data_IF_991972354795
#
_entry.id   IF_991972354795
#
_cell.length_a   1.000
_cell.length_b   1.000
_cell.length_c   1.000
_cell.angle_alpha   90.00
_cell.angle_beta   90.00
_cell.angle_gamma   90.00
#
_symmetry.space_group_name_H-M   'P 1'
#
loop_
_entity.id
_entity.type
_entity.pdbx_description
1 polymer ?
#
# COMPACT_ATOMS: atom_id res chain seq x y z
N UNK A 1 14.73 -19.72 -10.83
CA UNK A 1 14.32 -19.05 -11.65
C UNK A 1 13.59 -18.24 -10.81
N UNK A 2 12.78 -19.32 -10.10
CA UNK A 2 11.41 -18.45 -8.82
C UNK A 2 11.89 -17.52 -8.00
N UNK A 3 12.93 -17.49 -7.56
CA UNK A 3 13.82 -16.52 -6.60
C UNK A 3 13.46 -14.86 -7.33
N UNK A 4 14.14 -14.76 -8.51
CA UNK A 4 14.19 -13.90 -9.33
C UNK A 4 12.65 -12.77 -9.77
N UNK A 5 11.63 -13.81 -9.70
CA UNK A 5 10.33 -13.61 -9.68
C UNK A 5 9.81 -13.11 -8.47
N UNK A 6 10.13 -14.01 -7.44
CA UNK A 6 9.56 -13.36 -5.76
C UNK A 6 9.78 -11.96 -5.75
N UNK A 7 11.82 -11.89 -5.92
CA UNK A 7 12.06 -10.73 -5.47
C UNK A 7 11.76 -9.26 -6.55
N UNK A 8 11.41 -9.85 -7.66
CA UNK A 8 11.27 -8.60 -8.71
C UNK A 8 9.85 -8.19 -8.36
N UNK A 9 8.67 -9.36 -8.29
CA UNK A 9 7.51 -8.69 -7.58
C UNK A 9 7.10 -7.89 -6.65
N UNK A 10 8.15 -8.27 -5.06
CA UNK A 10 8.53 -7.59 -4.04
C UNK A 10 8.62 -5.67 -4.50
N UNK A 11 9.52 -6.22 -5.31
CA UNK A 11 10.29 -4.39 -5.82
C UNK A 11 9.00 -3.82 -6.18
N UNK A 12 8.25 -4.54 -7.56
CA UNK A 12 7.44 -4.22 -8.13
C UNK A 12 6.25 -3.25 -7.41
N UNK A 13 5.53 -4.15 -6.20
CA UNK A 13 4.86 -3.90 -4.33
C UNK A 13 5.32 -2.75 -3.96
N UNK A 14 6.73 -2.74 -3.35
CA UNK A 14 7.65 -1.87 -3.37
C UNK A 14 7.62 -0.14 -3.56
N UNK A 15 7.83 -0.45 -5.01
CA UNK A 15 7.62 0.70 -5.87
C UNK A 15 5.98 1.56 -5.52
N UNK A 16 5.33 0.63 -6.09
CA UNK A 16 4.03 1.18 -6.37
C UNK A 16 3.02 1.35 -4.62
N UNK A 17 3.12 0.65 -3.81
CA UNK A 17 3.12 0.88 -2.38
C UNK A 17 3.82 2.58 -2.02
N UNK A 18 5.29 2.19 -2.15
CA UNK A 18 6.03 3.36 -1.88
C UNK A 18 6.05 5.04 -2.40
N UNK A 19 5.33 5.23 -3.66
CA UNK A 19 4.99 6.31 -4.36
C UNK A 19 4.09 6.34 -3.34
N UNK A 20 2.58 6.05 -3.29
CA UNK A 20 1.20 6.47 -2.72
C UNK A 20 1.40 6.36 -1.37
N UNK A 21 2.22 5.24 -0.85
CA UNK A 21 2.80 5.75 0.80
C UNK A 21 2.62 7.20 1.12
N UNK A 22 3.82 7.42 0.41
CA UNK A 22 4.28 8.43 1.09
C UNK A 22 3.58 10.20 0.97
N UNK A 23 2.18 9.67 -0.22
CA UNK A 23 1.16 11.16 0.35
C UNK A 23 0.39 10.81 1.45
N UNK A 24 0.19 9.27 1.15
CA UNK A 24 -0.53 8.97 2.18
C UNK A 24 -0.14 9.71 3.85
N UNK A 25 1.14 8.96 4.27
CA UNK A 25 2.04 9.59 5.01
C UNK A 25 1.81 11.07 5.49
N UNK A 26 2.12 11.84 4.53
CA UNK A 26 2.13 13.62 4.61
C UNK A 26 1.07 13.61 5.34
N UNK A 27 -0.48 13.21 4.38
CA UNK A 27 -1.59 13.55 4.54
C UNK A 27 -2.30 12.89 6.25
N UNK A 28 -1.63 12.36 6.57
CA UNK A 28 -1.78 11.97 7.74
C UNK A 28 -3.04 10.71 7.93
N UNK A 29 -3.37 9.88 6.88
CA UNK A 29 -3.77 9.10 6.20
C UNK A 29 -3.44 7.46 6.18
N UNK A 30 -2.64 6.99 6.63
CA UNK A 30 -1.84 6.14 6.48
C UNK A 30 -2.73 4.83 6.78
N UNK A 31 -3.86 4.49 7.88
CA UNK A 31 -4.84 3.64 7.72
C UNK A 31 -5.36 3.65 6.61
N UNK A 32 -6.29 4.53 5.71
CA UNK A 32 -6.84 4.16 4.50
C UNK A 32 -6.10 3.44 3.75
N UNK A 33 -4.92 2.81 3.31
CA UNK A 33 -4.76 1.48 2.94
C UNK A 33 -5.02 0.23 3.54
N UNK A 34 -4.86 0.55 4.78
CA UNK A 34 -5.59 -0.87 5.64
C UNK A 34 -7.16 -0.99 5.35
N UNK A 35 -7.84 0.02 5.81
CA UNK A 35 -9.53 -0.20 5.45
C UNK A 35 -9.69 -0.74 3.84
N UNK A 36 -8.53 -0.05 2.76
CA UNK A 36 -9.31 -0.30 1.53
C UNK A 36 -9.03 -2.09 1.36
N UNK A 37 -7.89 -2.18 1.61
CA UNK A 37 -7.56 -3.97 1.29
C UNK A 37 -8.27 -4.66 2.02
N UNK A 38 -9.32 -4.78 2.92
CA UNK A 38 -9.91 -5.42 3.74
C UNK A 38 -11.64 -5.22 3.53
N UNK A 39 -11.86 -3.89 3.13
CA UNK A 39 -13.39 -3.02 2.45
C UNK A 39 -13.28 -3.78 1.17
N UNK A 40 -12.32 -4.30 0.19
CA UNK A 40 -12.14 -4.52 -0.95
C UNK A 40 -13.17 -6.36 -0.81
N UNK A 41 -12.88 -7.02 0.15
CA UNK A 41 -13.74 -8.63 0.38
C UNK A 41 -14.79 -8.60 0.13
N UNK A 42 -15.97 -8.24 -0.13
CA UNK A 42 -17.18 -8.10 0.20
C UNK A 42 -17.36 -7.88 -2.27
N UNK A 43 -16.72 -6.85 -2.07
CA UNK A 43 -16.73 -6.79 -3.37
C UNK A 43 -16.13 -8.29 -4.67
N UNK A 44 -14.90 -8.52 -4.15
CA UNK A 44 -14.25 -9.78 -4.42
C UNK A 44 -15.71 -10.91 -4.63
N UNK A 45 -16.00 -10.75 -3.62
CA UNK A 45 -16.97 -12.34 -3.31
C UNK A 45 -18.40 -12.37 -3.77
N UNK A 46 -18.72 -10.64 -4.62
CA UNK A 46 -19.87 -10.31 -4.50
C UNK A 46 -19.57 -11.17 -6.43
N UNK A 47 -18.55 -10.32 -6.89
CA UNK A 47 -18.05 -10.84 -8.40
C UNK A 47 -17.92 -12.19 -8.60
N UNK A 48 -17.47 -13.04 -7.60
CA UNK A 48 -17.65 -14.76 -7.74
C UNK A 48 -18.82 -14.76 -8.17
N UNK A 49 -19.84 -14.55 -7.01
CA UNK A 49 -21.09 -14.71 -6.97
C UNK A 49 -21.86 -14.40 -8.47
N UNK A 50 -21.74 -13.74 -8.81
CA UNK A 50 -22.13 -13.16 -10.05
C UNK A 50 -21.47 -14.30 -11.41
N UNK A 51 -20.25 -14.10 -11.68
CA UNK A 51 -19.46 -14.73 -12.70
C UNK A 51 -19.76 -16.19 -12.85
N UNK A 52 -20.21 -16.82 -11.27
CA UNK A 52 -19.85 -18.21 -11.59
C UNK A 52 -18.28 -18.92 -11.65
N UNK A 53 -17.50 -18.19 -11.97
CA UNK A 53 -15.92 -18.57 -12.74
C UNK A 53 -14.90 -17.74 -11.70
N UNK A 54 -14.05 -18.12 -11.70
CA UNK A 54 -12.62 -17.61 -11.35
C UNK A 54 -12.00 -16.66 -12.37
N UNK A 55 -13.02 -16.02 -13.30
CA UNK A 55 -12.52 -15.10 -14.05
C UNK A 55 -11.79 -13.80 -13.10
N UNK A 56 -10.31 -13.54 -12.99
CA UNK A 56 -9.51 -12.91 -11.85
C UNK A 56 -9.91 -10.84 -12.84
N UNK A 57 -10.06 -10.80 -13.68
CA UNK A 57 -10.77 -9.62 -14.55
C UNK A 57 -11.75 -8.85 -13.69
N UNK A 58 -12.90 -9.60 -13.64
CA UNK A 58 -14.26 -9.20 -12.97
C UNK A 58 -13.83 -8.66 -11.34
N UNK A 59 -13.02 -9.84 -11.10
CA UNK A 59 -12.87 -10.03 -9.30
C UNK A 59 -11.69 -8.46 -9.47
N UNK A 60 -11.14 -8.20 -10.13
CA UNK A 60 -10.28 -6.60 -9.87
C UNK A 60 -10.97 -5.83 -9.98
N UNK A 61 -11.82 -5.52 -10.69
CA UNK A 61 -13.21 -4.49 -11.31
C UNK A 61 -13.82 -4.47 -10.10
N UNK A 62 -14.55 -5.46 -9.46
CA UNK A 62 -15.31 -5.52 -8.64
C UNK A 62 -14.43 -4.81 -7.20
N UNK A 63 -13.13 -5.41 -6.89
CA UNK A 63 -12.19 -5.07 -5.99
C UNK A 63 -12.48 -3.54 -6.60
N UNK A 64 -11.54 -2.73 -7.46
CA UNK A 64 -11.56 -1.94 -7.73
C UNK A 64 -12.89 -0.76 -7.00
N UNK A 65 -13.90 -0.88 -7.40
CA UNK A 65 -15.48 -0.49 -7.27
C UNK A 65 -15.29 -0.34 -5.91
N UNK A 66 -15.70 -1.59 -4.97
CA UNK A 66 -15.37 -1.62 -3.54
C UNK A 66 -14.61 -0.70 -2.83
N UNK A 67 -13.11 -1.09 -3.69
CA UNK A 67 -12.00 0.06 -2.70
C UNK A 67 -12.48 1.40 -2.66
N UNK A 68 -12.99 1.90 -3.69
CA UNK A 68 -13.64 3.59 -4.24
C UNK A 68 -14.98 3.84 -3.20
N UNK A 69 -16.11 2.82 -3.15
CA UNK A 69 -17.41 3.05 -2.16
C UNK A 69 -16.66 3.20 -0.74
N UNK A 70 -15.71 2.42 -0.52
CA UNK A 70 -14.97 2.52 1.36
C UNK A 70 -13.89 3.99 0.82
N UNK A 71 -13.76 4.78 0.30
CA UNK A 71 -12.88 6.03 0.18
C UNK A 71 -13.91 7.41 0.35
N UNK A 72 -15.55 6.93 -0.78
CA UNK A 72 -16.66 7.75 -0.37
C UNK A 72 -17.21 7.51 0.74
N UNK A 73 -17.74 6.62 1.22
CA UNK A 73 -18.28 6.16 2.36
C UNK A 73 -17.46 6.97 3.56
N UNK A 74 -16.05 6.87 4.16
CA UNK A 74 -14.95 7.37 4.38
C UNK A 74 -15.29 8.86 4.06
N UNK A 75 -15.03 9.53 3.25
CA UNK A 75 -15.18 11.05 2.77
C UNK A 75 -16.27 11.20 3.35
N UNK A 76 -17.20 10.91 3.16
CA UNK A 76 -18.90 11.46 3.32
C UNK A 76 -18.81 11.55 5.05
N UNK A 77 -18.45 10.27 5.99
CA UNK A 77 -18.38 10.18 7.49
C UNK A 77 -17.95 11.84 7.60
N UNK A 78 -16.50 12.06 7.56
CA UNK A 78 -15.47 12.89 8.02
C UNK A 78 -16.10 14.44 7.04
N UNK A 79 -16.99 14.69 6.55
CA UNK A 79 -17.84 15.71 5.85
C UNK A 79 -19.14 15.88 6.80
N UNK A 80 -19.21 15.20 7.43
CA UNK A 80 -20.70 14.74 8.44
C UNK A 80 -19.89 15.56 9.64
N UNK A 81 -18.02 15.62 9.83
CA UNK A 81 -17.83 16.16 11.19
C UNK A 81 -17.46 14.75 11.97
N UNK A 82 -17.75 13.34 11.67
CA UNK A 82 -17.01 12.37 12.73
C UNK A 82 -15.15 12.78 11.86
N UNK A 83 -14.78 12.55 13.48
CA UNK A 83 -13.71 11.52 13.60
C UNK A 83 -12.40 11.04 12.35
N UNK A 84 -11.85 11.64 11.74
CA UNK A 84 -10.78 10.82 10.44
C UNK A 84 -11.14 9.40 11.20
N UNK A 85 -10.22 8.90 12.16
CA UNK A 85 -9.93 7.72 12.46
C UNK A 85 -11.27 6.38 12.56
N UNK A 86 -12.09 7.16 13.00
CA UNK A 86 -13.52 6.59 13.68
C UNK A 86 -14.61 6.05 12.36
N UNK A 87 -14.42 7.39 11.06
CA UNK A 87 -14.81 6.97 10.16
C UNK A 87 -14.30 5.72 9.14
N UNK A 88 -12.70 5.94 9.33
CA UNK A 88 -12.58 4.70 8.85
C UNK A 88 -12.57 3.61 9.28
N UNK A 89 -12.34 3.33 10.67
CA UNK A 89 -12.33 2.06 11.30
C UNK A 89 -14.21 1.64 11.10
N UNK A 90 -15.46 2.56 11.51
CA UNK A 90 -16.55 1.93 11.31
C UNK A 90 -16.77 1.17 9.59
N UNK A 91 -16.18 2.41 8.53
CA UNK A 91 -16.67 1.54 7.27
C UNK A 91 -16.16 0.91 6.90
N UNK A 92 -14.44 0.58 7.52
CA UNK A 92 -13.74 -0.65 7.68
C UNK A 92 -14.58 -2.18 7.82
N UNK A 93 -14.80 -1.89 9.25
CA UNK A 93 -15.24 -3.21 9.97
C UNK A 93 -16.88 -3.32 9.44
N UNK A 94 -17.67 -2.78 8.95
CA UNK A 94 -19.12 -2.87 8.61
C UNK A 94 -18.90 -3.50 7.31
N UNK A 95 -17.90 -2.93 6.16
CA UNK A 95 -17.46 -3.66 5.01
C UNK A 95 -17.10 -5.18 5.17
N UNK A 96 -15.78 -5.01 6.10
CA UNK A 96 -15.47 -6.61 6.41
C UNK A 96 -15.97 -7.37 6.76
N UNK A 97 -17.43 -7.16 7.52
CA UNK A 97 -18.39 -7.85 8.02
C UNK A 97 -19.00 -8.10 7.16
N UNK A 98 -19.84 -7.27 6.38
CA UNK A 98 -20.56 -8.32 4.99
C UNK A 98 -20.05 -9.26 4.83
N UNK A 99 -18.37 -8.73 4.20
CA UNK A 99 -17.65 -9.32 3.01
C UNK A 99 -17.72 -10.84 4.20
N UNK A 100 -17.45 -10.78 5.33
CA UNK A 100 -17.16 -12.32 6.29
C UNK A 100 -18.49 -13.28 5.97
N UNK A 101 -19.39 -12.46 6.22
CA UNK A 101 -21.30 -12.72 6.44
C UNK A 101 -21.68 -13.12 4.38
N UNK A 102 -21.33 -12.74 3.64
CA UNK A 102 -21.10 -13.06 2.11
C UNK A 102 -20.53 -14.64 2.03
N UNK A 103 -19.04 -14.32 2.62
CA UNK A 103 -18.56 -15.94 2.31
C UNK A 103 -19.10 -16.81 2.97
N UNK A 104 -19.51 -16.47 4.15
CA UNK A 104 -19.87 -17.83 5.41
C UNK A 104 -21.45 -18.14 4.76
N UNK A 105 -21.94 -17.56 4.22
CA UNK A 105 -23.73 -18.09 3.65
C UNK A 105 -23.20 -18.92 2.66
N UNK A 106 -22.81 -18.51 1.13
CA UNK A 106 -22.43 -18.91 0.28
C UNK A 106 -21.18 -20.05 -0.19
N UNK A 107 -19.88 -19.49 0.95
CA UNK A 107 -18.65 -20.67 0.51
C UNK A 107 -18.63 -22.27 0.72
N UNK A 108 -20.24 -21.80 1.75
CA UNK A 108 -20.51 -23.64 2.14
C UNK A 108 -20.94 -24.70 0.81
N UNK A 109 -21.04 -23.66 -0.34
CA UNK A 109 -21.91 -24.85 -1.58
C UNK A 109 -20.84 -24.69 -2.93
N UNK A 110 -19.37 -24.26 -2.56
CA UNK A 110 -18.19 -24.13 -3.82
C UNK A 110 -17.23 -24.59 -2.95
N UNK A 111 -16.34 -25.47 -3.50
CA UNK A 111 -14.74 -25.88 -3.08
C UNK A 111 -13.84 -24.14 -3.18
N UNK A 112 -13.99 -23.22 -2.29
CA UNK A 112 -13.38 -22.20 -2.58
C UNK A 112 -12.43 -22.93 -1.22
N UNK A 113 -11.04 -23.03 -1.93
CA UNK A 113 -10.35 -23.17 -1.64
C UNK A 113 -10.14 -21.47 -0.86
N UNK A 114 -9.94 -21.65 0.61
CA UNK A 114 -10.15 -19.94 1.14
C UNK A 114 -8.75 -19.68 1.09
N UNK A 115 -7.86 -20.79 1.29
CA UNK A 115 -6.14 -20.55 0.91
C UNK A 115 -6.28 -19.32 -1.07
N UNK A 116 -7.01 -20.10 -1.41
CA UNK A 116 -6.67 -19.17 -3.18
C UNK A 116 -7.31 -17.66 -3.06
N UNK A 117 -8.06 -17.60 -2.57
CA UNK A 117 -8.96 -16.06 -2.96
C UNK A 117 -9.12 -15.23 -1.40
N UNK A 118 -8.53 -15.44 -0.16
CA UNK A 118 -8.15 -14.82 0.95
C UNK A 118 -6.54 -14.11 1.00
N UNK A 119 -5.67 -15.19 0.40
CA UNK A 119 -4.16 -14.68 0.45
C UNK A 119 -3.65 -14.78 -0.57
N UNK A 120 -3.47 -13.45 -1.80
CA UNK A 120 -2.01 -13.51 -2.14
C UNK A 120 -1.22 -13.81 -1.59
N UNK A 121 -0.65 -15.52 -1.93
CA UNK A 121 1.14 -15.20 -1.38
C UNK A 121 1.75 -15.05 -2.59
N UNK A 122 3.09 -14.26 -2.31
CA UNK A 122 4.37 -14.02 -2.87
C UNK A 122 5.22 -15.62 -3.27
N UNK A 123 5.02 -16.69 -2.63
CA UNK A 123 5.35 -17.70 -2.83
C UNK A 123 4.84 -18.25 -4.04
N UNK A 124 3.22 -18.40 -4.26
CA UNK A 124 2.83 -18.82 -5.28
C UNK A 124 2.68 -17.67 -6.98
N UNK A 125 3.26 -16.87 -6.59
CA UNK A 125 3.27 -16.05 -8.21
C UNK A 125 4.31 -16.60 -9.29
N UNK A 126 5.01 -17.52 -8.85
CA UNK A 126 6.15 -17.87 -10.12
C UNK A 126 4.97 -19.25 -10.70
N UNK A 127 4.12 -19.70 -10.48
CA UNK A 127 3.27 -20.64 -10.74
C UNK A 127 1.67 -20.52 -11.23
N UNK A 128 1.63 -18.74 -11.80
CA UNK A 128 0.67 -18.52 -12.36
C UNK A 128 0.89 -17.35 -13.82
N UNK A 129 1.22 -17.98 -14.72
CA UNK A 129 2.25 -18.04 -15.60
C UNK A 129 1.24 -17.23 -17.16
N UNK A 130 1.38 -15.83 -17.52
CA UNK A 130 0.69 -15.80 -18.77
C UNK A 130 1.37 -16.39 -19.86
N UNK A 131 0.18 -17.13 -20.94
CA UNK A 131 0.57 -17.68 -21.72
C UNK A 131 0.11 -17.08 -23.31
N UNK A 132 0.99 -16.85 -24.27
CA UNK A 132 0.35 -15.94 -25.30
C UNK A 132 1.01 -16.79 -26.02
N UNK A 133 0.58 -17.56 -27.19
CA UNK A 133 0.73 -18.13 -28.56
C UNK A 133 2.06 -19.17 -28.29
N UNK A 134 1.86 -19.89 -27.39
CA UNK A 134 2.99 -20.53 -26.27
C UNK A 134 4.00 -20.63 -25.95
N UNK A 135 3.97 -19.13 -25.46
CA UNK A 135 5.48 -18.15 -24.85
C UNK A 135 4.89 -18.20 -23.57
N UNK A 136 5.39 -18.78 -22.85
CA UNK A 136 5.40 -18.24 -21.45
C UNK A 136 5.81 -16.66 -20.98
N UNK A 137 5.06 -15.71 -20.53
CA UNK A 137 5.55 -14.17 -21.28
C UNK A 137 6.02 -14.06 -19.62
N UNK A 138 5.95 -15.10 -18.28
CA UNK A 138 6.34 -14.99 -16.70
C UNK A 138 5.06 -14.50 -16.46
N UNK A 139 4.97 -14.41 -14.67
CA UNK A 139 3.86 -14.49 -14.16
C UNK A 139 2.95 -13.08 -14.33
N UNK A 140 1.44 -13.26 -14.54
CA UNK A 140 0.77 -12.02 -14.70
C UNK A 140 0.85 -10.98 -13.46
N UNK A 141 0.77 -11.54 -12.20
CA UNK A 141 1.34 -10.73 -11.37
C UNK A 141 2.33 -9.46 -11.55
N UNK A 142 3.39 -9.73 -12.03
CA UNK A 142 4.56 -8.91 -12.71
C UNK A 142 4.22 -7.89 -13.79
N UNK A 143 3.34 -8.49 -14.59
CA UNK A 143 2.15 -7.59 -15.67
C UNK A 143 1.48 -6.56 -15.10
N UNK A 144 0.82 -7.16 -14.16
CA UNK A 144 -0.36 -6.33 -13.61
C UNK A 144 0.11 -5.27 -12.46
N UNK A 145 1.16 -5.36 -12.14
CA UNK A 145 1.78 -4.24 -10.64
C UNK A 145 2.84 -3.62 -11.97
N UNK A 146 2.99 -4.36 -12.82
CA UNK A 146 4.12 -3.34 -13.72
C UNK A 146 3.56 -2.41 -14.64
N UNK A 147 1.45 -2.78 -14.82
CA UNK A 147 0.98 -1.56 -15.32
C UNK A 147 0.61 -0.85 -14.75
N UNK A 148 0.40 -1.23 -13.32
CA UNK A 148 0.13 -0.23 -12.38
C UNK A 148 1.00 0.77 -11.95
N UNK A 149 2.27 0.27 -11.72
CA UNK A 149 3.31 0.98 -11.05
C UNK A 149 3.41 2.04 -12.49
N UNK A 150 3.13 1.81 -13.68
CA UNK A 150 3.41 2.37 -14.80
C UNK A 150 1.97 3.55 -14.78
N UNK A 151 0.55 3.37 -14.63
CA UNK A 151 0.01 4.36 -14.54
C UNK A 151 -0.11 4.73 -12.98
N UNK A 152 0.52 4.82 -12.05
CA UNK A 152 0.59 5.50 -10.79
C UNK A 152 1.76 6.64 -10.81
N UNK A 153 2.76 6.27 -11.68
CA UNK A 153 4.13 7.00 -11.78
C UNK A 153 3.72 8.08 -12.84
N UNK A 154 2.69 7.89 -14.05
CA UNK A 154 2.84 8.36 -15.41
C UNK A 154 1.72 9.63 -14.38
N UNK A 155 0.33 9.22 -13.98
CA UNK A 155 -0.22 10.19 -12.82
C UNK A 155 0.43 11.14 -12.39
N UNK A 156 0.83 10.12 -11.08
CA UNK A 156 2.10 10.89 -10.44
C UNK A 156 3.10 11.76 -10.98
N UNK A 157 3.61 11.83 -11.92
CA UNK A 157 4.85 12.45 -12.18
C UNK A 157 4.08 13.94 -13.34
N UNK A 158 2.95 13.52 -13.99
CA UNK A 158 2.21 14.78 -14.76
C UNK A 158 1.73 15.54 -13.73
N UNK A 159 0.89 15.22 -13.36
CA UNK A 159 0.32 16.37 -11.82
C UNK A 159 1.19 16.13 -10.66
N UNK A 160 2.33 16.39 -10.59
CA UNK A 160 3.22 16.07 -9.24
C UNK A 160 3.52 17.34 -8.93
N UNK A 161 3.47 18.87 -9.49
CA UNK A 161 2.79 19.79 -8.65
C UNK A 161 1.53 19.97 -8.42
N UNK A 162 0.27 19.74 -8.67
CA UNK A 162 -0.69 19.31 -8.32
C UNK A 162 -0.96 18.36 -6.35
N UNK A 163 -0.54 17.43 -6.67
CA UNK A 163 -0.04 16.34 -5.94
C UNK A 163 0.18 17.23 -4.64
N UNK A 164 1.37 18.00 -4.73
CA UNK A 164 2.29 18.23 -3.70
C UNK A 164 1.49 19.55 -3.26
N UNK A 165 1.24 20.16 -3.99
CA UNK A 165 0.29 21.78 -3.13
C UNK A 165 -0.85 21.28 -2.75
N UNK A 166 -1.64 20.18 -3.38
CA UNK A 166 -3.03 19.62 -2.73
C UNK A 166 -2.45 18.90 -0.80
N UNK A 167 -1.17 18.27 -0.96
CA UNK A 167 -0.80 17.87 -0.11
C UNK A 167 -0.07 18.08 1.10
N UNK A 168 0.48 19.33 1.08
CA UNK A 168 0.82 20.01 2.24
C UNK A 168 0.00 21.60 2.56
N UNK A 169 -0.58 22.09 1.21
CA UNK A 169 -1.44 23.20 2.02
C UNK A 169 -2.97 23.05 1.06
N UNK A 170 -3.81 22.54 1.27
CA UNK A 170 -5.24 22.30 0.13
C UNK A 170 -5.88 24.16 0.60
N UNK A 171 -5.54 24.26 1.30
CA UNK A 171 -6.20 25.24 1.44
C UNK A 171 -5.88 26.93 0.12
N UNK A 172 -4.07 26.76 -0.10
CA UNK A 172 -3.77 27.23 -0.99
C UNK A 172 -3.76 26.60 -2.33
N UNK A 173 -3.87 25.47 -2.18
CA UNK A 173 -4.18 24.58 -3.61
C UNK A 173 -5.63 25.15 -4.14
N UNK A 174 -6.87 25.52 -3.38
CA UNK A 174 -8.01 25.67 -3.73
C UNK A 174 -8.27 27.32 -3.96
N UNK A 175 -7.64 28.16 -3.19
CA UNK A 175 -7.36 29.62 -3.83
C UNK A 175 -6.52 29.72 -5.30
N UNK A 176 -5.52 29.26 -5.79
CA UNK A 176 -4.92 28.91 -6.75
C UNK A 176 -5.49 27.98 -7.81
N UNK A 177 -6.52 27.54 -7.59
CA UNK A 177 -8.07 27.39 -8.44
C UNK A 177 -7.88 25.77 -9.10
N UNK A 178 -6.82 24.92 -8.35
CA UNK A 178 -6.95 23.65 -8.11
C UNK A 178 -7.87 22.46 -7.39
N UNK A 179 -8.45 22.03 -8.05
CA UNK A 179 -9.64 21.15 -7.98
C UNK A 179 -9.03 20.02 -6.64
N UNK A 180 -9.27 20.77 -4.91
CA UNK A 180 -8.85 19.81 -3.94
C UNK A 180 -9.40 18.45 -4.15
N UNK A 181 -10.86 18.38 -4.33
CA UNK A 181 -11.81 17.48 -4.45
C UNK A 181 -11.36 16.36 -5.23
N UNK A 182 -11.09 16.70 -6.42
CA UNK A 182 -10.84 15.93 -7.64
C UNK A 182 -9.36 15.29 -7.09
N UNK A 183 -8.30 15.86 -6.95
CA UNK A 183 -6.54 15.36 -6.50
C UNK A 183 -6.81 14.01 -5.65
N UNK A 184 -7.90 14.79 -4.55
CA UNK A 184 -8.11 13.59 -3.38
C UNK A 184 -8.41 12.70 -4.01
N UNK A 185 -9.81 12.19 -4.73
CA UNK A 185 -10.26 11.02 -5.17
C UNK A 185 -9.52 10.44 -5.95
N UNK A 186 -8.12 10.99 -6.65
CA UNK A 186 -7.83 10.93 -7.56
C UNK A 186 -6.69 9.85 -6.62
N UNK A 187 -5.83 10.75 -5.97
CA UNK A 187 -4.89 9.88 -5.53
C UNK A 187 -5.55 8.65 -4.62
N UNK A 188 -6.70 8.74 -3.82
CA UNK A 188 -7.64 7.54 -3.39
C UNK A 188 -7.92 6.16 -4.57
N UNK A 189 -8.14 6.39 -5.56
CA UNK A 189 -8.17 6.04 -6.94
C UNK A 189 -6.88 5.34 -6.94
N UNK A 190 -6.01 5.87 -7.16
CA UNK A 190 -4.12 5.06 -7.25
C UNK A 190 -3.68 4.19 -6.21
N UNK A 191 -4.82 4.48 -4.64
CA UNK A 191 -4.37 4.39 -3.56
C UNK A 191 -4.52 2.23 -3.73
N UNK A 192 -6.27 2.49 -4.05
CA UNK A 192 -6.76 1.56 -4.47
C UNK A 192 -6.43 0.70 -5.48
N UNK A 193 -6.16 1.01 -6.60
CA UNK A 193 -5.36 0.33 -7.33
C UNK A 193 -4.24 -0.49 -7.29
N UNK A 194 -3.32 0.43 -6.37
CA UNK A 194 -1.67 -0.13 -5.70
C UNK A 194 -2.22 -1.02 -4.70
N UNK A 195 -3.38 -1.19 -3.81
CA UNK A 195 -3.76 -2.23 -2.87
C UNK A 195 -4.37 -2.94 -3.31
N UNK A 196 -5.45 -2.77 -4.18
CA UNK A 196 -6.17 -4.23 -4.65
C UNK A 196 -5.00 -5.09 -5.33
N UNK A 197 -4.05 -4.23 -6.47
CA UNK A 197 -3.29 -5.20 -7.58
C UNK A 197 -1.90 -5.83 -6.37
N UNK A 198 -1.55 -5.27 -5.35
CA UNK A 198 -0.56 -5.21 -4.36
C UNK A 198 -1.20 -6.82 -3.91
N UNK A 199 -2.56 -6.99 -3.37
CA UNK A 199 -3.38 -7.77 -2.26
C UNK A 199 -3.08 -8.76 -3.00
N UNK A 200 -3.83 -8.73 -4.60
CA UNK A 200 -4.02 -10.08 -5.12
C UNK A 200 -2.50 -11.01 -5.06
N UNK A 201 -1.74 -10.16 -5.47
CA UNK A 201 -0.03 -10.41 -5.60
C UNK A 201 0.16 -11.40 -4.57
N UNK A 202 0.48 -10.45 -2.96
CA UNK A 202 1.53 -10.96 -2.50
C UNK A 202 0.51 -10.42 -0.62
N UNK A 203 -0.78 -10.34 -0.80
CA UNK A 203 -1.78 -10.27 0.29
C UNK A 203 -1.53 -9.27 1.54
N UNK A 204 -2.53 -9.09 2.02
CA UNK A 204 -2.78 -7.82 2.93
C UNK A 204 -1.71 -7.79 3.39
N UNK A 205 -0.88 -8.45 4.50
CA UNK A 205 0.31 -7.78 5.77
C UNK A 205 1.26 -7.16 4.79
N UNK A 206 1.56 -7.53 3.38
CA UNK A 206 3.04 -6.90 2.78
C UNK A 206 2.32 -5.38 2.42
N UNK A 207 0.90 -5.16 1.86
CA UNK A 207 0.50 -4.53 1.27
C UNK A 207 0.75 -3.70 2.35
N UNK A 208 -0.38 -3.30 3.42
CA UNK A 208 -0.16 -2.49 4.22
C UNK A 208 1.39 -2.43 4.85
N UNK A 209 2.34 -2.88 5.27
CA UNK A 209 3.32 -2.75 5.66
C UNK A 209 4.35 -2.16 4.90
N UNK A 210 4.26 -2.44 3.60
CA UNK A 210 4.88 -1.82 2.47
C UNK A 210 4.59 -0.48 2.12
N UNK A 211 3.09 -0.30 2.37
CA UNK A 211 2.26 1.25 2.10
C UNK A 211 2.73 2.15 2.94
N UNK A 212 2.94 1.59 4.37
CA UNK A 212 3.18 2.87 5.49
C UNK A 212 4.68 2.83 5.91
N UNK A 213 5.31 1.71 6.67
CA UNK A 213 6.56 1.03 6.84
C UNK A 213 7.68 2.57 6.13
N UNK A 214 7.97 1.79 4.74
CA UNK A 214 9.10 2.80 3.99
C UNK A 214 8.85 3.63 3.94
N UNK A 215 7.56 4.35 3.51
CA UNK A 215 7.32 6.04 3.52
C UNK A 215 7.30 6.76 4.75
N UNK A 216 7.32 6.07 5.79
CA UNK A 216 7.16 6.46 7.05
C UNK A 216 8.79 6.83 7.16
N UNK A 217 9.64 5.96 7.05
CA UNK A 217 11.09 5.90 7.18
C UNK A 217 11.88 6.45 6.09
N UNK A 218 11.09 6.92 4.86
CA UNK A 218 11.52 8.13 4.38
C UNK A 218 11.19 9.44 4.65
N UNK A 219 9.96 10.06 5.39
CA UNK A 219 9.70 10.54 6.15
C UNK A 219 10.37 11.15 7.02
N UNK A 220 11.08 10.60 8.05
CA UNK A 220 12.34 10.44 8.80
C UNK A 220 13.86 11.30 8.44
N UNK A 221 13.67 10.94 7.47
CA UNK A 221 15.44 11.11 6.09
C UNK A 221 14.84 12.62 5.73
N UNK A 222 14.17 13.01 5.08
CA UNK A 222 14.28 13.86 4.40
C UNK A 222 12.94 14.05 4.05
N UNK A 223 12.97 15.78 4.05
CA UNK A 223 12.28 16.82 3.66
C UNK A 223 11.75 17.07 2.40
N UNK A 224 11.86 16.81 1.48
CA UNK A 224 12.13 16.92 0.37
C UNK A 224 11.17 15.97 -0.52
N UNK A 225 10.26 16.23 -0.92
CA UNK A 225 9.24 15.28 -1.43
C UNK A 225 9.93 14.24 -2.54
N UNK A 226 10.12 14.49 -3.42
CA UNK A 226 10.74 14.16 -3.96
C UNK A 226 12.28 12.67 -3.94
N UNK A 227 13.12 13.46 -2.95
CA UNK A 227 14.00 12.35 -2.47
C UNK A 227 13.24 11.38 -1.44
N UNK A 228 11.58 12.04 -1.26
CA UNK A 228 10.84 11.08 0.28
C UNK A 228 10.46 9.94 -0.64
N UNK A 229 10.10 10.59 -2.10
CA UNK A 229 9.38 9.24 -2.99
C UNK A 229 10.64 8.19 -3.11
N UNK A 230 11.84 8.57 -3.65
CA UNK A 230 12.63 7.52 -4.25
C UNK A 230 13.36 6.81 -3.13
N UNK A 231 13.53 7.09 -2.09
CA UNK A 231 13.99 6.82 -0.68
C UNK A 231 12.75 5.88 -0.38
N UNK A 232 11.49 6.00 -0.10
CA UNK A 232 10.59 4.94 0.22
C UNK A 232 11.15 4.08 -0.74
N UNK A 233 11.26 4.21 -2.18
CA UNK A 233 10.91 3.19 -2.91
C UNK A 233 12.44 2.43 -2.36
N UNK A 234 13.13 3.08 -2.41
CA UNK A 234 14.46 2.16 -1.96
C UNK A 234 14.69 1.48 -0.59
N UNK A 235 14.06 2.03 -0.06
CA UNK A 235 13.87 1.19 1.21
C UNK A 235 13.03 -0.23 1.14
N UNK A 236 12.00 -0.03 0.95
CA UNK A 236 10.90 -1.07 0.50
C UNK A 236 11.46 -2.45 -0.59
N UNK A 237 12.34 -1.71 -1.45
CA UNK A 237 13.28 -2.85 -2.01
C UNK A 237 13.79 -3.53 -1.68
N UNK A 238 15.19 -2.76 -0.47
CA UNK A 238 16.14 -3.38 0.18
C UNK A 238 15.00 -4.18 1.41
N UNK A 239 14.30 -3.92 2.13
CA UNK A 239 13.41 -4.64 2.77
C UNK A 239 12.90 -5.70 2.14
N UNK A 240 12.58 -5.70 0.78
CA UNK A 240 12.55 -7.36 -0.08
C UNK A 240 13.47 -7.94 0.06
N UNK A 241 14.77 -7.58 -0.42
CA UNK A 241 15.64 -8.25 -0.40
C UNK A 241 16.11 -9.37 0.83
N UNK A 242 16.49 -8.29 2.08
CA UNK A 242 16.57 -8.54 3.22
C UNK A 242 15.61 -9.38 3.45
N UNK A 243 14.60 -9.41 3.61
CA UNK A 243 13.37 -10.12 4.37
C UNK A 243 13.31 -11.51 3.64
N UNK A 244 13.40 -11.81 2.04
CA UNK A 244 12.86 -12.67 1.39
C UNK A 244 14.56 -13.54 1.83
N UNK A 245 15.84 -12.97 2.02
CA UNK A 245 16.73 -13.69 2.46
C UNK A 245 16.40 -14.50 3.49
N UNK A 246 16.29 -13.60 4.87
CA UNK A 246 15.75 -13.80 6.60
C UNK A 246 14.63 -15.36 6.07
N UNK A 247 13.74 -14.77 5.39
CA UNK A 247 12.85 -15.98 5.20
C UNK A 247 13.21 -16.98 4.67
N UNK A 248 13.85 -17.48 4.34
CA UNK A 248 15.25 -18.74 3.69
C UNK A 248 15.94 -19.27 4.92
N UNK A 249 16.05 -17.95 5.78
CA UNK A 249 17.13 -18.87 6.71
C UNK A 249 16.20 -19.04 7.73
N UNK A 250 15.15 -18.76 8.02
CA UNK A 250 14.26 -18.45 9.08
C UNK A 250 12.66 -20.01 8.94
N UNK A 251 13.11 -20.70 7.84
CA UNK A 251 11.80 -21.08 7.37
C UNK A 251 10.57 -20.81 7.58
N UNK A 252 10.20 -18.92 7.48
CA UNK A 252 9.24 -18.49 8.27
C UNK A 252 8.54 -17.72 6.55
N UNK A 253 7.30 -17.02 6.91
CA UNK A 253 6.77 -16.26 5.69
C UNK A 253 6.91 -15.10 5.15
N UNK A 254 7.24 -15.54 3.97
CA UNK A 254 7.95 -14.33 3.17
C UNK A 254 7.58 -12.90 3.87
N UNK A 255 6.25 -12.72 3.18
CA UNK A 255 5.72 -11.39 3.44
C UNK A 255 6.01 -10.82 4.88
N UNK A 256 5.87 -11.97 6.12
CA UNK A 256 6.03 -11.51 7.50
C UNK A 256 7.27 -10.80 7.49
N UNK A 257 8.51 -11.57 7.10
CA UNK A 257 9.86 -11.45 6.70
C UNK A 257 10.33 -10.08 6.19
N UNK A 258 9.46 -9.96 4.84
CA UNK A 258 9.84 -8.40 4.39
C UNK A 258 9.41 -6.94 5.15
N UNK A 259 8.05 -7.60 6.19
CA UNK A 259 7.54 -6.34 6.74
C UNK A 259 8.73 -6.30 7.91
N UNK A 260 8.81 -7.27 8.77
CA UNK A 260 9.73 -7.01 9.81
C UNK A 260 11.26 -6.46 9.21
N UNK A 261 11.73 -6.67 8.25
CA UNK A 261 12.66 -6.29 7.23
C UNK A 261 12.61 -4.45 7.30
N UNK A 262 11.28 -4.32 6.66
CA UNK A 262 11.06 -3.20 6.82
C UNK A 262 11.09 -2.43 8.22
N UNK A 263 10.47 -3.03 9.34
CA UNK A 263 10.00 -1.96 10.60
C UNK A 263 11.66 -2.01 11.10
N UNK A 264 12.56 -2.64 10.71
CA UNK A 264 13.77 -2.79 11.05
C UNK A 264 14.68 -2.00 10.83
N UNK A 265 13.92 -1.17 9.32
CA UNK A 265 15.12 -0.14 8.67
C UNK A 265 13.92 0.93 9.26
N UNK A 266 13.21 0.93 9.74
CA UNK A 266 12.78 2.32 10.41
C UNK A 266 12.59 2.32 11.05
N UNK A 267 12.55 1.43 12.26
CA UNK A 267 13.74 1.56 13.70
C UNK A 267 14.93 2.34 13.67
N UNK A 268 15.89 1.69 12.20
CA UNK A 268 17.08 2.45 12.35
C UNK A 268 17.11 3.67 12.15
N UNK A 269 16.27 4.16 11.14
CA UNK A 269 15.97 5.25 10.61
C UNK A 269 15.76 6.50 11.67
N UNK A 270 14.27 5.69 12.66
CA UNK A 270 14.18 6.50 13.93
C UNK A 270 15.55 6.61 14.73
N UNK A 271 16.23 5.39 14.57
CA UNK A 271 17.38 5.92 15.62
C UNK A 271 18.71 6.98 15.53
N UNK A 272 19.06 6.84 14.49
CA UNK A 272 19.84 7.57 13.60
C UNK A 272 19.03 8.58 12.51
N UNK A 273 17.95 9.45 12.78
CA UNK A 273 17.49 10.22 11.87
C UNK A 273 17.80 11.42 12.16
N UNK A 274 18.58 12.63 11.18
CA UNK A 274 18.76 13.95 11.75
C UNK A 274 18.05 14.75 11.80
N UNK A 275 16.53 14.36 11.76
CA UNK A 275 15.35 15.26 12.04
C UNK A 275 14.96 15.10 13.08
N UNK A 276 14.38 13.83 13.58
CA UNK A 276 13.64 13.90 14.77
C UNK A 276 14.43 12.50 15.79
N UNK A 277 15.40 12.47 15.26
CA UNK A 277 16.28 11.21 15.96
C UNK A 277 16.90 11.24 16.90
N UNK A 278 16.08 10.51 17.86
CA UNK A 278 16.36 10.84 19.45
C UNK A 278 17.71 10.74 19.92
N UNK A 279 18.69 9.82 19.00
CA UNK A 279 20.01 10.51 19.23
C UNK A 279 20.76 11.64 19.20
N UNK A 280 19.99 12.36 17.93
CA UNK A 280 20.54 13.35 17.61
C UNK A 280 20.33 14.87 18.16
N UNK A 281 19.09 14.22 18.39
CA UNK A 281 18.41 15.40 19.50
C UNK A 281 19.05 15.56 20.86
N UNK A 282 19.09 14.44 21.35
CA UNK A 282 20.30 14.18 22.82
C UNK A 282 21.27 15.12 22.66
N UNK A 283 22.44 14.58 21.17
CA UNK A 283 23.81 14.61 21.12
C UNK A 283 23.46 16.83 21.58
N UNK A 284 22.65 17.39 20.52
CA UNK A 284 22.54 18.46 20.28
C UNK A 284 21.89 19.58 21.44
N UNK A 285 21.25 18.71 22.13
CA UNK A 285 20.82 19.11 24.03
C UNK A 285 21.82 19.79 24.57
N UNK A 286 22.70 18.48 24.67
CA UNK A 286 23.84 17.85 25.25
C UNK A 286 25.13 19.18 24.61
N UNK A 287 25.18 19.47 23.52
CA UNK A 287 25.92 20.82 22.98
C UNK A 287 25.62 21.86 23.64
N UNK A 288 24.31 22.38 23.65
CA UNK A 288 23.83 23.59 24.17
C UNK A 288 23.72 23.89 25.67
N UNK A 289 23.48 22.78 26.30
CA UNK A 289 23.81 22.87 28.00
C UNK A 289 25.80 23.29 27.91
N UNK A 290 26.03 22.86 27.17
CA UNK A 290 27.56 23.12 27.48
C UNK A 290 27.96 24.70 27.26
N UNK A 291 27.35 25.02 26.13
CA UNK A 291 27.62 26.53 25.66
C UNK A 291 27.38 27.92 26.62
N UNK A 292 25.83 27.09 27.73
CA UNK A 292 25.37 28.24 28.74
C UNK A 292 26.23 27.98 30.08
N UNK A 293 27.17 27.31 30.64
CA UNK A 293 28.18 27.19 31.23
C UNK A 293 29.23 27.90 31.36
N UNK A 294 29.80 28.33 29.77
CA UNK A 294 30.85 29.36 29.46
C UNK A 294 30.36 30.55 29.63
#
# INVERSE_FOLDING_TARGET
MSDFWILLTGSLVAACCGIVGVFLVLRKMAMIGDAISHSVMPGIVIAFLISGSRDSMLMMFAALVFGLITVLLIGLFQRSGIQSDASIGVVFTALFAIGVILVSLFARQVHLDQDAILYGEIAFVHWNLWEIGGMSLGPKAVWLLGVTLLVISLIIGLFYKQFKICSFDPALAAAIGIPVAFFHYLLMGLVSMATVSSFESVGAILVVGMLIVPASTAYLLTEKLGTMIALSIAAGIVSTFIGYSASIWLDASIAGCIVCAAGLLFLAAFLFSPTQGLVVRKLRMRSLAVSETR
#
